data_IF_196717451496
#
_entry.id   IF_196717451496
#
_cell.length_a   1.000
_cell.length_b   1.000
_cell.length_c   1.000
_cell.angle_alpha   90.00
_cell.angle_beta   90.00
_cell.angle_gamma   90.00
#
_symmetry.space_group_name_H-M   'P 1'
#
loop_
_entity.id
_entity.type
_entity.pdbx_description
1 polymer ?
#
# COMPACT_ATOMS: atom_id res chain seq x y z
N UNK A 1 -5.26 7.84 -77.69
CA UNK A 1 -5.85 8.00 -76.75
C UNK A 1 -5.11 7.22 -75.34
N UNK A 2 -4.16 7.18 -75.26
CA UNK A 2 -3.01 6.50 -74.15
C UNK A 2 -2.72 7.62 -73.03
N UNK A 3 -2.56 9.26 -73.63
CA UNK A 3 -2.11 10.18 -72.43
C UNK A 3 -2.92 10.23 -70.70
N UNK A 4 -4.46 9.57 -71.35
CA UNK A 4 -5.08 10.52 -70.13
C UNK A 4 -5.26 9.12 -69.00
N UNK A 5 -4.72 7.94 -69.43
CA UNK A 5 -4.82 6.76 -68.90
C UNK A 5 -3.74 6.84 -67.53
N UNK A 6 -2.40 7.51 -68.20
CA UNK A 6 -1.45 7.41 -67.30
C UNK A 6 -1.16 8.64 -66.13
N UNK A 7 -1.87 9.73 -66.59
CA UNK A 7 -2.58 10.97 -65.40
C UNK A 7 -3.24 10.50 -64.06
N UNK A 8 -3.86 9.51 -64.46
CA UNK A 8 -4.74 8.94 -63.83
C UNK A 8 -4.26 8.09 -62.94
N UNK A 9 -3.36 6.94 -63.23
CA UNK A 9 -2.82 5.75 -62.43
C UNK A 9 -2.00 6.70 -61.31
N UNK A 10 -1.18 7.93 -62.20
CA UNK A 10 0.12 8.60 -61.07
C UNK A 10 -0.85 9.26 -60.08
N UNK A 11 -1.70 9.54 -59.73
CA UNK A 11 -2.88 10.64 -58.88
C UNK A 11 -3.29 9.76 -57.84
N UNK A 12 -3.83 8.33 -58.68
CA UNK A 12 -3.96 6.98 -57.78
C UNK A 12 -2.90 7.12 -56.83
N UNK A 13 -1.44 6.80 -57.31
CA UNK A 13 -0.20 6.56 -56.55
C UNK A 13 -0.10 7.39 -55.21
N UNK A 14 -0.09 8.89 -55.59
CA UNK A 14 0.22 9.81 -54.15
C UNK A 14 -0.61 10.11 -53.30
N UNK A 15 -2.11 9.66 -53.85
CA UNK A 15 -3.12 9.55 -52.68
C UNK A 15 -2.61 8.26 -52.01
N UNK A 16 -2.90 7.38 -52.20
CA UNK A 16 -2.29 6.08 -51.79
C UNK A 16 -0.97 6.33 -50.65
N UNK A 17 -0.31 6.85 -51.40
CA UNK A 17 1.63 7.14 -50.37
C UNK A 17 1.10 8.42 -49.62
N UNK A 18 0.18 9.17 -49.88
CA UNK A 18 0.25 9.98 -48.50
C UNK A 18 -0.79 9.68 -47.54
N UNK A 19 -1.87 8.41 -48.11
CA UNK A 19 -2.42 8.17 -46.99
C UNK A 19 -1.81 7.15 -45.62
N UNK A 20 -0.95 6.50 -46.44
CA UNK A 20 0.33 5.31 -45.96
C UNK A 20 0.84 6.08 -45.05
N UNK A 21 1.30 7.55 -45.33
CA UNK A 21 2.06 8.13 -44.50
C UNK A 21 1.47 8.76 -43.14
N UNK A 22 -0.03 9.19 -43.36
CA UNK A 22 -0.73 9.40 -42.37
C UNK A 22 -1.08 8.57 -41.52
N UNK A 23 -1.28 7.14 -42.03
CA UNK A 23 -1.50 5.91 -41.32
C UNK A 23 -0.34 5.39 -40.63
N UNK A 24 0.51 5.38 -40.80
CA UNK A 24 2.28 5.53 -40.32
C UNK A 24 2.61 6.29 -39.06
N UNK A 25 1.84 7.61 -39.49
CA UNK A 25 2.12 8.53 -38.42
C UNK A 25 1.39 8.83 -37.05
N UNK A 26 0.06 8.48 -37.26
CA UNK A 26 -1.10 8.01 -36.02
C UNK A 26 -0.50 6.87 -35.66
N UNK A 27 -0.54 5.55 -36.49
CA UNK A 27 0.43 4.94 -35.79
C UNK A 27 1.23 5.15 -34.78
N UNK A 28 2.32 5.42 -34.73
CA UNK A 28 3.59 5.57 -34.48
C UNK A 28 3.69 6.30 -33.12
N UNK A 29 2.47 7.91 -32.95
CA UNK A 29 1.88 8.46 -31.81
C UNK A 29 1.23 7.47 -31.03
N UNK A 30 0.08 6.44 -31.57
CA UNK A 30 -0.09 5.54 -30.59
C UNK A 30 0.52 5.13 -29.90
N UNK A 31 1.58 4.18 -30.37
CA UNK A 31 2.39 3.82 -29.92
C UNK A 31 3.74 4.19 -28.50
N UNK A 32 3.84 5.53 -29.50
CA UNK A 32 4.91 6.36 -28.21
C UNK A 32 4.08 6.60 -27.08
N UNK A 33 2.20 7.17 -27.40
CA UNK A 33 1.55 7.41 -26.29
C UNK A 33 1.20 5.63 -25.27
N UNK A 34 0.89 4.69 -26.19
CA UNK A 34 1.18 3.45 -24.95
C UNK A 34 2.60 3.30 -24.07
N UNK A 35 3.53 3.20 -25.10
CA UNK A 35 5.00 3.45 -24.52
C UNK A 35 4.96 4.35 -23.31
N UNK A 36 4.73 5.44 -23.36
CA UNK A 36 4.89 6.22 -22.56
C UNK A 36 3.90 6.07 -20.69
N UNK A 37 2.62 5.40 -21.18
CA UNK A 37 1.61 5.15 -20.57
C UNK A 37 1.97 3.71 -19.80
N UNK A 38 2.72 2.86 -20.45
CA UNK A 38 2.95 1.66 -19.87
C UNK A 38 4.22 1.98 -19.42
N UNK A 39 5.27 2.85 -19.14
CA UNK A 39 6.12 3.68 -18.68
C UNK A 39 5.93 4.49 -17.70
N UNK A 40 4.75 5.13 -17.57
CA UNK A 40 4.24 5.84 -16.22
C UNK A 40 3.91 4.33 -15.48
N UNK A 41 2.68 4.05 -15.48
CA UNK A 41 2.14 2.87 -15.23
C UNK A 41 3.56 2.02 -14.38
N UNK A 42 4.31 1.30 -14.63
CA UNK A 42 5.37 0.34 -14.84
C UNK A 42 6.09 1.34 -13.41
N UNK A 43 6.24 2.65 -13.37
CA UNK A 43 6.88 3.27 -12.68
C UNK A 43 6.21 3.45 -11.27
N UNK A 44 5.16 4.16 -11.16
CA UNK A 44 3.91 4.23 -10.74
C UNK A 44 3.21 2.70 -9.82
N UNK A 45 3.70 1.90 -10.25
CA UNK A 45 3.06 0.32 -10.01
C UNK A 45 3.22 0.19 -8.63
N UNK A 46 2.10 0.26 -7.69
CA UNK A 46 2.45 -0.31 -6.45
C UNK A 46 3.09 -1.81 -6.17
N UNK A 47 3.09 -2.73 -7.45
CA UNK A 47 3.41 -3.44 -7.40
C UNK A 47 4.91 -3.80 -7.45
N UNK A 48 5.75 -2.74 -7.57
CA UNK A 48 7.11 -3.37 -6.63
C UNK A 48 7.03 -3.66 -5.49
N UNK A 49 6.47 -3.41 -4.71
CA UNK A 49 5.92 -4.12 -3.07
C UNK A 49 5.93 -5.40 -3.47
N UNK A 50 6.06 -6.19 -4.43
CA UNK A 50 5.45 -7.43 -4.34
C UNK A 50 6.87 -8.46 -4.92
N UNK A 51 8.06 -7.81 -5.14
CA UNK A 51 9.02 -8.39 -5.70
C UNK A 51 9.96 -8.50 -4.82
N UNK A 52 9.61 -7.69 -3.70
CA UNK A 52 10.62 -8.33 -2.50
C UNK A 52 9.93 -9.71 -1.76
N UNK A 53 10.51 -10.41 -1.49
CA UNK A 53 10.37 -11.48 -1.16
C UNK A 53 9.84 -11.29 0.42
N UNK A 54 8.85 -11.97 0.55
CA UNK A 54 7.73 -11.56 1.92
C UNK A 54 8.38 -11.76 2.80
N UNK A 55 9.39 -11.52 3.49
CA UNK A 55 10.30 -11.39 5.01
C UNK A 55 8.82 -11.28 5.97
N UNK A 56 9.17 -12.27 6.73
CA UNK A 56 8.08 -12.65 8.06
C UNK A 56 8.54 -11.02 8.84
N UNK A 57 7.72 -10.46 9.32
CA UNK A 57 7.67 -9.13 10.07
C UNK A 57 8.90 -9.88 11.42
N UNK A 58 9.84 -9.10 11.64
CA UNK A 58 10.19 -9.30 12.72
C UNK A 58 9.89 -9.45 13.90
N UNK A 59 8.47 -8.80 13.80
CA UNK A 59 7.66 -9.05 15.02
C UNK A 59 7.03 -10.18 15.12
N UNK A 60 6.36 -10.85 13.55
CA UNK A 60 6.28 -12.00 13.74
C UNK A 60 6.57 -13.05 14.65
N UNK A 61 8.10 -13.14 14.26
CA UNK A 61 8.64 -14.10 15.31
C UNK A 61 8.50 -14.37 17.02
N UNK A 62 7.81 -13.42 17.35
CA UNK A 62 7.15 -12.81 18.82
C UNK A 62 5.62 -13.76 18.90
N UNK A 63 5.24 -13.88 18.17
CA UNK A 63 3.63 -14.13 17.77
C UNK A 63 3.49 -15.99 18.59
N UNK A 64 3.14 -16.45 19.11
CA UNK A 64 2.54 -17.94 19.41
C UNK A 64 2.13 -18.22 18.25
N UNK A 65 2.67 -19.72 18.21
CA UNK A 65 2.18 -20.56 16.58
C UNK A 65 0.84 -21.17 16.95
N UNK A 66 0.05 -20.87 18.16
CA UNK A 66 -1.02 -21.15 18.54
C UNK A 66 -2.18 -20.25 18.97
N UNK A 67 -1.88 -19.35 18.38
CA UNK A 67 -2.48 -18.20 18.05
C UNK A 67 -4.22 -18.43 16.96
N UNK A 68 -5.31 -17.97 17.64
CA UNK A 68 -6.29 -18.26 16.87
C UNK A 68 -6.64 -17.18 15.43
N UNK A 69 -5.78 -16.38 16.16
CA UNK A 69 -5.65 -15.21 14.99
C UNK A 69 -4.52 -14.14 15.35
N UNK A 70 -3.51 -14.00 13.74
CA UNK A 70 -2.63 -13.17 13.74
C UNK A 70 -2.73 -11.81 12.78
N UNK A 71 -2.31 -10.87 13.22
CA UNK A 71 -2.37 -9.57 12.72
C UNK A 71 -1.46 -8.95 12.32
N UNK A 72 -0.35 -9.12 10.78
CA UNK A 72 0.70 -8.16 11.21
C UNK A 72 0.48 -6.54 10.38
N UNK A 73 1.29 -5.65 11.04
CA UNK A 73 1.28 -4.69 10.47
C UNK A 73 2.33 -4.00 10.22
N UNK A 74 3.04 -3.51 9.08
CA UNK A 74 3.63 -2.91 8.18
C UNK A 74 3.71 -1.87 8.04
N UNK A 75 2.86 -0.83 8.58
CA UNK A 75 3.01 0.43 8.25
C UNK A 75 3.39 1.36 9.56
N UNK A 76 4.61 2.13 9.88
CA UNK A 76 4.52 3.34 10.45
C UNK A 76 3.15 3.74 10.95
N UNK A 77 2.75 3.46 12.56
CA UNK A 77 1.66 3.97 12.90
C UNK A 77 1.32 5.23 13.03
N UNK A 78 2.88 5.72 13.03
CA UNK A 78 2.30 7.41 12.90
C UNK A 78 2.40 8.30 11.60
N UNK A 79 2.84 7.76 10.54
CA UNK A 79 2.16 7.27 9.13
C UNK A 79 1.18 7.38 8.98
N UNK A 80 0.13 6.56 9.56
CA UNK A 80 -0.90 6.71 8.99
C UNK A 80 -1.55 7.57 8.82
N UNK A 81 -2.18 8.83 9.39
CA UNK A 81 -2.69 9.64 9.16
C UNK A 81 -2.28 10.55 8.20
N UNK A 82 -1.20 10.60 7.91
CA UNK A 82 -0.38 11.59 7.06
C UNK A 82 -0.47 11.35 5.71
N UNK A 83 -0.17 9.72 6.01
CA UNK A 83 -0.60 8.93 4.22
C UNK A 83 -2.33 9.11 4.05
N UNK A 84 -3.01 8.91 4.79
CA UNK A 84 -4.47 9.13 4.54
C UNK A 84 -4.90 10.57 4.41
N UNK A 85 -4.47 11.55 4.74
CA UNK A 85 -4.64 12.80 4.63
C UNK A 85 -4.04 13.21 2.85
N UNK A 86 -2.80 12.81 2.87
CA UNK A 86 -1.85 12.34 0.96
C UNK A 86 -3.04 12.12 0.25
N UNK A 87 -3.84 10.72 0.24
CA UNK A 87 -4.50 10.46 -0.49
C UNK A 87 -5.97 10.80 -0.55
N UNK A 88 -6.43 11.62 0.10
CA UNK A 88 -7.95 12.08 0.51
C UNK A 88 -7.75 13.46 -0.39
N UNK A 89 -9.19 13.53 -0.54
CA UNK A 89 -9.30 14.98 -1.31
C UNK A 89 -9.10 16.40 -0.27
N UNK A 90 -8.38 17.39 -1.26
CA UNK A 90 -8.32 18.02 -0.56
C UNK A 90 -9.30 18.78 0.34
N UNK A 91 -10.84 19.08 -0.21
CA UNK A 91 -11.63 19.33 0.91
C UNK A 91 -11.85 18.11 2.47
N UNK A 92 -11.38 17.18 2.25
CA UNK A 92 -11.61 16.36 3.43
C UNK A 92 -10.90 15.88 4.16
N UNK A 93 -9.08 16.85 3.65
CA UNK A 93 -7.61 16.24 4.29
C UNK A 93 -8.07 16.34 5.85
N UNK A 94 -8.16 17.28 5.80
CA UNK A 94 -8.08 17.45 7.59
C UNK A 94 -9.56 16.66 8.51
N UNK A 95 -10.43 16.37 8.00
CA UNK A 95 -11.45 15.40 8.62
C UNK A 95 -10.68 13.80 8.85
N UNK A 96 -9.94 13.72 7.67
CA UNK A 96 -9.38 11.95 7.40
C UNK A 96 -8.42 11.88 8.27
N UNK A 97 -7.65 13.20 8.54
CA UNK A 97 -6.46 12.87 9.59
C UNK A 97 -7.07 12.98 10.67
N UNK A 98 -7.67 13.48 11.30
CA UNK A 98 -8.40 13.53 12.75
C UNK A 98 -8.90 12.19 12.86
N UNK A 99 -9.47 11.41 12.57
CA UNK A 99 -10.69 10.40 12.20
C UNK A 99 -9.74 9.32 12.35
N UNK A 100 -8.32 9.00 10.96
CA UNK A 100 -7.58 8.37 11.07
C UNK A 100 -6.32 8.27 12.81
N UNK A 101 -6.39 9.65 12.52
CA UNK A 101 -5.50 9.61 14.51
C UNK A 101 -6.42 8.79 15.62
N UNK A 102 -7.30 9.96 15.55
CA UNK A 102 -8.65 9.17 16.45
C UNK A 102 -8.67 7.52 16.59
N UNK A 103 -8.65 7.06 15.33
CA UNK A 103 -8.75 5.38 15.42
C UNK A 103 -7.48 4.95 15.55
N UNK A 104 -6.38 5.01 15.14
CA UNK A 104 -5.03 4.88 15.32
C UNK A 104 -5.08 4.91 17.31
N UNK A 105 -5.27 5.80 17.77
CA UNK A 105 -5.40 6.18 19.34
C UNK A 105 -6.35 5.24 19.87
N UNK A 106 -7.63 5.10 19.58
CA UNK A 106 -8.46 4.31 19.80
C UNK A 106 -8.05 2.60 19.98
N UNK A 107 -7.28 2.31 19.21
CA UNK A 107 -6.91 0.94 18.32
C UNK A 107 -5.80 0.42 20.23
N UNK A 108 -4.81 1.75 20.00
CA UNK A 108 -3.93 1.43 21.22
C UNK A 108 -4.76 1.66 22.72
N UNK A 109 -5.57 2.46 22.16
CA UNK A 109 -6.10 2.27 23.98
C UNK A 109 -7.45 1.08 24.02
N UNK A 110 -7.20 0.35 23.03
CA UNK A 110 -8.39 -1.38 23.67
C UNK A 110 -7.38 -1.98 24.26
N UNK A 111 -6.14 -1.83 23.89
CA UNK A 111 -5.07 -2.50 24.43
C UNK A 111 -4.32 -1.98 25.80
N UNK A 112 -4.91 -0.91 26.31
CA UNK A 112 -4.51 0.23 27.05
C UNK A 112 -3.34 0.75 27.42
N UNK A 113 -2.84 1.23 26.08
CA UNK A 113 -1.71 1.81 26.15
C UNK A 113 -2.31 3.21 25.19
N UNK A 114 -1.38 4.26 25.56
CA UNK A 114 -1.46 5.72 24.79
C UNK A 114 -0.63 5.78 23.79
N UNK A 115 -1.17 5.62 22.87
CA UNK A 115 0.14 5.74 21.69
C UNK A 115 0.85 7.18 21.69
N UNK A 116 0.18 8.19 21.87
CA UNK A 116 0.63 9.38 21.87
C UNK A 116 1.48 10.15 23.11
N UNK A 117 1.14 9.41 24.31
CA UNK A 117 2.29 9.78 25.40
C UNK A 117 3.31 8.65 25.55
N UNK A 118 2.89 7.59 25.23
CA UNK A 118 4.22 6.29 25.61
C UNK A 118 4.73 5.73 24.58
N UNK A 119 4.09 5.89 23.15
CA UNK A 119 4.39 4.78 22.28
C UNK A 119 5.44 5.41 21.35
N UNK A 120 4.69 6.92 20.44
CA UNK A 120 4.91 7.36 19.57
C UNK A 120 6.49 8.08 19.19
N UNK A 121 6.93 8.32 20.53
CA UNK A 121 8.36 8.49 20.79
C UNK A 121 9.48 7.48 20.10
N UNK A 122 8.96 5.98 20.82
CA UNK A 122 9.84 4.79 19.82
C UNK A 122 9.65 3.91 18.89
N UNK A 123 8.34 3.56 18.82
CA UNK A 123 7.91 2.47 18.14
C UNK A 123 8.02 2.58 16.98
N UNK A 124 8.52 1.33 16.19
CA UNK A 124 8.46 1.41 14.91
C UNK A 124 7.53 1.24 14.01
N UNK A 125 8.10 0.50 12.55
CA UNK A 125 7.00 0.50 11.60
C UNK A 125 6.09 -0.77 11.70
N UNK A 126 6.93 -1.58 12.36
CA UNK A 126 6.35 -2.92 12.53
C UNK A 126 5.15 -3.70 14.05
N UNK A 127 4.29 -3.57 13.67
CA UNK A 127 3.24 -4.13 14.88
C UNK A 127 2.65 -5.20 14.64
N UNK A 128 2.78 -6.48 15.55
CA UNK A 128 1.81 -7.55 15.46
C UNK A 128 1.14 -7.94 16.20
N UNK A 129 -0.57 -8.57 16.50
CA UNK A 129 -1.46 -8.90 17.09
C UNK A 129 -1.47 -10.44 17.55
N UNK A 130 -1.30 -10.63 18.31
CA UNK A 130 -2.12 -12.34 18.24
C UNK A 130 -3.25 -12.82 19.03
N UNK A 131 -4.55 -13.37 18.61
CA UNK A 131 -5.15 -13.59 19.97
C UNK A 131 -5.16 -14.74 20.02
N UNK A 132 -4.87 -15.01 21.58
CA UNK A 132 -5.12 -16.57 22.07
C UNK A 132 -6.86 -17.13 22.73
N UNK A 133 -6.97 -18.18 21.91
CA UNK A 133 -8.11 -18.78 22.35
C UNK A 133 -7.51 -19.32 23.74
N UNK A 134 -8.27 -19.14 24.71
CA UNK A 134 -8.12 -20.02 25.91
C UNK A 134 -8.58 -21.34 25.62
N UNK A 135 -7.88 -22.67 25.83
CA UNK A 135 -8.50 -23.88 26.05
C UNK A 135 -9.68 -24.20 27.18
N UNK A 136 -10.78 -24.19 26.67
CA UNK A 136 -11.57 -24.21 27.29
C UNK A 136 -11.53 -25.85 28.42
N UNK A 137 -10.76 -26.21 28.95
CA UNK A 137 -10.36 -27.03 29.43
C UNK A 137 -11.05 -27.00 31.27
N UNK A 138 -11.28 -26.22 31.70
CA UNK A 138 -12.17 -25.91 32.93
C UNK A 138 -13.60 -25.74 32.33
N UNK A 139 -14.54 -26.76 32.48
CA UNK A 139 -15.97 -26.74 32.84
C UNK A 139 -16.32 -25.81 33.82
N UNK A 140 -16.67 -24.43 33.22
CA UNK A 140 -17.31 -23.26 34.23
C UNK A 140 -16.70 -21.92 34.26
N UNK A 141 -15.04 -22.34 33.81
CA UNK A 141 -14.52 -20.99 34.31
C UNK A 141 -15.02 -20.09 32.96
N UNK A 142 -14.78 -18.62 32.67
CA UNK A 142 -15.00 -17.82 31.34
C UNK A 142 -14.05 -17.89 30.23
N UNK A 143 -13.84 -18.38 29.24
CA UNK A 143 -12.70 -18.11 28.27
C UNK A 143 -11.74 -16.63 28.81
N UNK A 144 -10.91 -16.86 28.94
CA UNK A 144 -9.84 -15.68 29.55
C UNK A 144 -9.66 -15.40 27.75
N UNK A 145 -9.65 -14.89 26.95
CA UNK A 145 -9.49 -14.49 25.68
C UNK A 145 -8.37 -13.28 26.23
N UNK A 146 -7.00 -14.16 25.98
CA UNK A 146 -5.62 -13.18 25.75
C UNK A 146 -5.16 -12.73 24.71
N UNK A 147 -4.92 -11.97 24.49
CA UNK A 147 -3.52 -11.01 23.62
C UNK A 147 -2.37 -10.83 23.39
N UNK A 148 -1.48 -10.93 22.40
CA UNK A 148 -0.12 -10.72 22.58
C UNK A 148 0.36 -9.43 22.00
N UNK A 149 0.62 -8.73 22.15
CA UNK A 149 0.64 -7.28 21.19
C UNK A 149 2.60 -7.41 21.23
N UNK A 150 2.97 -7.33 19.71
CA UNK A 150 4.73 -7.34 20.07
C UNK A 150 4.37 -6.45 19.05
N UNK A 151 5.84 -5.08 19.25
CA UNK A 151 5.81 -3.60 18.89
C UNK A 151 7.52 -3.54 18.73
N UNK A 152 7.50 -3.58 17.11
CA UNK A 152 8.93 -2.95 16.77
C UNK A 152 9.17 -1.72 17.08
N UNK A 153 10.89 -1.42 17.82
CA UNK A 153 11.51 -0.02 18.30
C UNK A 153 12.34 0.31 17.19
N UNK A 154 12.19 1.81 16.97
CA UNK A 154 13.12 2.32 16.63
C UNK A 154 14.61 3.18 17.41
N UNK A 155 13.67 3.35 18.42
CA UNK A 155 14.72 4.24 19.78
C UNK A 155 14.65 2.76 20.91
N UNK A 156 15.85 1.93 21.19
CA UNK A 156 15.65 1.00 21.94
C UNK A 156 15.79 1.33 23.62
N UNK A 157 16.44 3.33 23.70
CA UNK A 157 16.50 3.74 25.14
C UNK A 157 15.01 3.97 25.40
N UNK A 158 14.34 4.54 24.67
CA UNK A 158 12.88 4.83 24.74
C UNK A 158 11.82 3.86 24.87
N UNK A 159 12.01 2.23 24.45
CA UNK A 159 11.29 1.13 24.64
C UNK A 159 11.78 0.40 25.53
N UNK A 160 13.14 0.79 26.57
CA UNK A 160 13.22 0.24 28.00
C UNK A 160 12.71 1.28 28.56
N UNK A 161 12.49 2.25 28.83
CA UNK A 161 11.57 3.42 29.72
C UNK A 161 10.47 2.73 29.53
N UNK A 162 10.03 2.78 28.61
CA UNK A 162 8.32 2.22 28.78
C UNK A 162 8.22 0.82 29.26
N UNK A 163 9.25 -0.05 29.67
CA UNK A 163 8.91 -0.94 30.18
C UNK A 163 9.44 -1.19 31.58
N UNK A 164 9.92 0.04 32.03
CA UNK A 164 10.15 -0.08 33.25
C UNK A 164 8.93 0.76 34.40
#
# INVERSE_FOLDING_TARGET
MDEDEHHVLHRLSMKGRSFLLALVSVAMVLLTLALGLWWAMARQSPLRIIDRPLELPRAARFMPSDAALTLHWLVDPRQVPAYAQAVAPVRQRRLVNESTSQLRDGAFALAGLDFSNELAGWIGPEVSLAVLDAPAEQAGAQPKEGWVLALSSRDQDGAKRFLQ
#
